data_IF_364849671435
#
_entry.id   IF_364849671435
#
_cell.length_a   1.000
_cell.length_b   1.000
_cell.length_c   1.000
_cell.angle_alpha   90.00
_cell.angle_beta   90.00
_cell.angle_gamma   90.00
#
_symmetry.space_group_name_H-M   'P 1'
#
loop_
_entity.id
_entity.type
_entity.pdbx_description
1 polymer ?
#
# COMPACT_ATOMS: atom_id res chain seq x y z
N UNK A 1 -39.71 -56.39 46.13
CA UNK A 1 -39.94 -57.31 44.96
C UNK A 1 -40.63 -57.00 43.68
N UNK A 2 -40.18 -56.17 42.32
CA UNK A 2 -41.05 -55.31 41.60
C UNK A 2 -39.64 -55.81 40.24
N UNK A 3 -40.51 -56.60 39.05
CA UNK A 3 -39.98 -56.66 37.70
C UNK A 3 -39.80 -55.61 37.09
N UNK A 4 -38.42 -55.76 36.01
CA UNK A 4 -37.68 -54.72 35.43
C UNK A 4 -38.94 -54.45 33.77
N UNK A 5 -38.36 -54.39 32.75
CA UNK A 5 -38.80 -53.25 31.60
C UNK A 5 -38.99 -53.47 30.37
N UNK A 6 -39.64 -52.69 29.44
CA UNK A 6 -39.75 -52.54 28.01
C UNK A 6 -39.73 -51.62 27.76
N UNK A 7 -38.40 -51.11 26.38
CA UNK A 7 -38.95 -50.58 25.55
C UNK A 7 -40.34 -49.76 25.13
N UNK A 8 -39.36 -48.52 24.31
CA UNK A 8 -40.08 -47.65 22.89
C UNK A 8 -38.84 -46.86 22.76
N UNK A 9 -38.81 -47.49 21.38
CA UNK A 9 -37.68 -46.40 20.57
C UNK A 9 -38.25 -45.17 20.02
N UNK A 10 -37.48 -44.08 20.02
CA UNK A 10 -38.16 -42.95 19.10
C UNK A 10 -37.74 -42.35 17.94
N UNK A 11 -38.25 -42.68 17.08
CA UNK A 11 -38.00 -41.75 15.56
C UNK A 11 -36.68 -41.34 15.15
N UNK A 12 -35.95 -41.13 14.02
CA UNK A 12 -36.44 -40.84 12.87
C UNK A 12 -36.51 -39.31 12.46
N UNK A 13 -35.12 -39.49 11.58
CA UNK A 13 -35.16 -38.27 10.35
C UNK A 13 -34.12 -37.10 10.28
N UNK A 14 -32.65 -37.53 10.01
CA UNK A 14 -31.79 -36.79 10.40
C UNK A 14 -31.98 -36.09 8.38
N UNK A 15 -32.41 -35.34 7.84
CA UNK A 15 -32.05 -34.99 6.66
C UNK A 15 -30.48 -35.25 6.26
N UNK A 16 -30.44 -35.54 5.22
CA UNK A 16 -29.00 -35.65 4.29
C UNK A 16 -28.92 -34.56 3.26
N UNK A 17 -28.44 -33.66 3.47
CA UNK A 17 -28.03 -33.09 1.94
C UNK A 17 -26.97 -33.59 1.72
N UNK A 18 -27.75 -34.33 0.16
CA UNK A 18 -26.29 -34.74 -0.75
C UNK A 18 -25.99 -33.52 -1.36
N UNK A 19 -24.39 -33.59 -1.97
CA UNK A 19 -24.15 -32.73 -2.75
C UNK A 19 -24.08 -32.38 -4.24
N UNK A 20 -24.14 -31.17 -4.59
CA UNK A 20 -24.45 -31.23 -6.09
C UNK A 20 -22.97 -30.84 -6.89
N UNK A 21 -23.00 -31.70 -7.23
CA UNK A 21 -21.68 -31.66 -8.53
C UNK A 21 -22.58 -31.88 -10.13
N UNK A 22 -22.11 -30.80 -10.87
CA UNK A 22 -22.21 -30.96 -12.18
C UNK A 22 -21.79 -32.10 -12.58
N UNK A 23 -22.32 -33.28 -13.20
CA UNK A 23 -22.17 -34.18 -14.56
C UNK A 23 -21.85 -33.16 -15.45
N UNK A 24 -20.45 -33.59 -16.43
CA UNK A 24 -20.09 -33.26 -17.66
C UNK A 24 -20.73 -34.84 -18.35
N UNK A 25 -21.47 -34.66 -19.52
CA UNK A 25 -22.27 -35.36 -20.35
C UNK A 25 -21.46 -35.41 -21.09
N UNK A 26 -20.52 -36.31 -21.59
CA UNK A 26 -19.62 -36.26 -22.65
C UNK A 26 -20.34 -37.49 -24.31
N UNK A 27 -20.81 -36.42 -25.03
CA UNK A 27 -21.47 -36.99 -25.74
C UNK A 27 -20.36 -37.91 -27.13
N UNK A 28 -20.44 -38.55 -27.88
CA UNK A 28 -19.33 -39.35 -28.78
C UNK A 28 -19.69 -38.65 -30.19
N UNK A 29 -18.46 -38.73 -30.67
CA UNK A 29 -17.94 -37.91 -32.07
C UNK A 29 -19.07 -38.04 -33.41
N UNK A 30 -18.77 -37.02 -34.07
CA UNK A 30 -19.35 -37.13 -35.31
C UNK A 30 -18.23 -36.67 -36.02
N UNK A 31 -18.22 -38.05 -37.14
CA UNK A 31 -16.90 -37.94 -38.46
C UNK A 31 -17.29 -37.00 -39.10
N UNK A 32 -17.86 -35.92 -39.64
CA UNK A 32 -17.89 -34.91 -41.05
C UNK A 32 -17.33 -33.57 -40.93
N UNK A 33 -15.96 -34.06 -40.86
CA UNK A 33 -15.17 -32.90 -41.10
C UNK A 33 -15.41 -31.56 -42.18
N UNK A 34 -15.75 -30.64 -41.91
CA UNK A 34 -15.20 -28.95 -42.74
C UNK A 34 -15.33 -27.81 -41.15
N UNK A 35 -13.92 -27.57 -41.30
CA UNK A 35 -13.57 -26.69 -40.10
C UNK A 35 -13.57 -25.27 -41.13
N UNK A 36 -14.87 -24.58 -40.55
CA UNK A 36 -14.79 -23.39 -41.25
C UNK A 36 -13.91 -22.19 -39.85
N UNK A 37 -12.91 -22.09 -40.15
CA UNK A 37 -12.63 -21.36 -39.72
C UNK A 37 -12.93 -19.85 -39.18
N UNK A 38 -13.98 -19.92 -38.31
CA UNK A 38 -14.74 -18.60 -37.78
C UNK A 38 -13.45 -17.64 -37.26
N UNK A 39 -13.19 -16.60 -37.31
CA UNK A 39 -12.33 -15.33 -36.93
C UNK A 39 -13.08 -15.11 -35.61
N UNK A 40 -12.18 -14.86 -34.30
CA UNK A 40 -12.60 -14.94 -33.38
C UNK A 40 -13.40 -12.76 -33.45
N UNK A 41 -14.32 -12.89 -33.22
CA UNK A 41 -14.89 -11.56 -33.04
C UNK A 41 -15.05 -11.33 -31.90
N UNK A 42 -13.74 -9.99 -31.79
CA UNK A 42 -13.58 -8.95 -30.44
C UNK A 42 -15.19 -8.38 -30.03
N UNK A 43 -15.43 -8.58 -29.23
CA UNK A 43 -16.55 -8.54 -28.38
C UNK A 43 -16.26 -7.56 -27.83
N UNK A 44 -16.37 -6.54 -28.55
CA UNK A 44 -16.22 -4.57 -28.01
C UNK A 44 -17.28 -4.57 -26.65
N UNK A 45 -18.35 -5.14 -26.06
CA UNK A 45 -18.83 -4.55 -24.75
C UNK A 45 -18.25 -4.74 -23.72
N UNK A 46 -17.23 -6.13 -23.65
CA UNK A 46 -16.65 -6.47 -22.30
C UNK A 46 -15.64 -5.22 -21.93
N UNK A 47 -15.40 -4.82 -23.11
CA UNK A 47 -14.11 -4.03 -22.78
C UNK A 47 -14.53 -2.44 -22.31
N UNK A 48 -16.46 -2.05 -22.45
CA UNK A 48 -16.68 -0.77 -22.07
C UNK A 48 -17.20 -1.09 -20.34
N UNK A 49 -17.54 -2.70 -20.35
CA UNK A 49 -18.28 -2.82 -19.04
C UNK A 49 -16.93 -2.71 -17.67
N UNK A 50 -15.57 -2.64 -18.29
CA UNK A 50 -14.61 -3.27 -17.24
C UNK A 50 -14.85 -0.98 -17.41
N UNK A 51 -14.31 -0.81 -18.08
CA UNK A 51 -14.00 1.18 -17.60
C UNK A 51 -15.03 1.71 -16.86
N UNK A 52 -16.60 1.29 -16.95
CA UNK A 52 -17.37 2.13 -16.15
C UNK A 52 -17.19 1.91 -14.66
N UNK A 53 -16.67 0.87 -14.30
CA UNK A 53 -16.27 0.33 -12.71
C UNK A 53 -15.23 1.24 -12.36
N UNK A 54 -14.73 1.97 -13.13
CA UNK A 54 -13.36 2.93 -12.45
C UNK A 54 -13.78 4.42 -12.20
N UNK A 55 -14.86 5.00 -12.37
CA UNK A 55 -15.41 6.25 -12.59
C UNK A 55 -16.77 6.68 -11.88
N UNK A 56 -17.50 5.66 -10.33
CA UNK A 56 -18.14 5.84 -9.88
C UNK A 56 -17.00 5.73 -8.93
N UNK A 57 -16.12 6.52 -7.94
CA UNK A 57 -15.86 6.66 -6.91
C UNK A 57 -17.03 6.32 -5.58
N UNK A 58 -16.50 5.55 -4.73
CA UNK A 58 -17.50 5.13 -3.51
C UNK A 58 -18.17 6.69 -3.02
N UNK A 59 -18.87 7.33 -2.05
CA UNK A 59 -19.23 8.64 -1.57
C UNK A 59 -18.01 8.49 -0.74
N UNK A 60 -17.19 9.34 -0.81
CA UNK A 60 -16.04 9.83 0.53
C UNK A 60 -17.19 9.72 2.19
N UNK A 61 -16.29 8.41 2.61
CA UNK A 61 -16.30 8.28 3.93
C UNK A 61 -15.93 9.39 4.57
N UNK A 62 -16.73 9.92 5.49
CA UNK A 62 -16.16 11.38 6.32
C UNK A 62 -14.74 11.38 7.49
N UNK A 63 -14.08 10.07 6.90
CA UNK A 63 -12.98 9.89 7.11
C UNK A 63 -11.74 9.84 5.88
N UNK A 64 -12.26 9.78 4.80
CA UNK A 64 -11.17 9.62 3.38
C UNK A 64 -11.15 11.48 3.48
N UNK A 65 -12.46 12.09 3.26
CA UNK A 65 -12.71 13.12 3.25
C UNK A 65 -11.56 14.01 4.40
N UNK A 66 -11.30 13.90 5.70
CA UNK A 66 -11.20 14.35 6.34
C UNK A 66 -9.23 14.21 5.98
N UNK A 67 -9.16 13.17 5.66
CA UNK A 67 -7.06 12.65 5.05
C UNK A 67 -7.04 12.93 4.17
N UNK A 68 -8.12 13.51 3.01
CA UNK A 68 -7.79 13.97 1.62
C UNK A 68 -6.99 15.36 1.67
N UNK A 69 -8.28 16.15 3.05
CA UNK A 69 -8.06 17.61 3.59
C UNK A 69 -6.68 17.70 4.40
N UNK A 70 -6.49 16.67 5.40
CA UNK A 70 -5.07 16.89 5.60
C UNK A 70 -3.97 16.54 5.11
N UNK A 71 -3.90 16.19 4.07
CA UNK A 71 -2.87 15.54 2.82
C UNK A 71 -2.68 16.98 2.00
N UNK A 72 -3.89 17.42 1.99
CA UNK A 72 -3.43 18.53 0.83
C UNK A 72 -3.16 20.11 1.57
N UNK A 73 -3.80 20.05 3.36
CA UNK A 73 -3.40 21.04 4.16
C UNK A 73 -1.82 20.75 4.38
N UNK A 74 -0.85 19.54 4.48
CA UNK A 74 -0.23 19.32 4.46
C UNK A 74 0.78 19.97 3.21
N UNK A 75 0.61 19.52 2.13
CA UNK A 75 1.52 19.94 0.70
C UNK A 75 1.29 21.16 0.64
N UNK A 76 0.38 22.02 1.00
CA UNK A 76 -0.08 23.53 0.81
C UNK A 76 0.91 23.71 1.82
N UNK A 77 1.08 23.76 2.89
CA UNK A 77 1.96 24.41 3.54
C UNK A 77 3.16 24.18 3.87
N UNK A 78 3.78 22.77 3.01
CA UNK A 78 5.29 22.40 2.23
C UNK A 78 5.38 23.36 0.98
N UNK A 79 4.98 23.28 0.44
CA UNK A 79 4.87 24.36 -0.85
C UNK A 79 4.86 25.42 -0.21
N UNK A 80 3.95 26.31 0.77
CA UNK A 80 4.15 27.26 1.03
C UNK A 80 5.35 28.20 1.97
N UNK A 81 6.13 26.64 2.57
CA UNK A 81 7.56 26.79 3.24
C UNK A 81 8.16 26.97 2.40
N UNK A 82 8.24 26.12 1.46
CA UNK A 82 9.70 26.07 -0.15
C UNK A 82 9.52 27.17 -0.75
N UNK A 83 8.55 27.79 -1.36
CA UNK A 83 8.15 29.00 -2.29
C UNK A 83 8.45 30.12 -1.30
N UNK A 84 8.85 30.34 -0.21
CA UNK A 84 9.46 31.73 0.71
C UNK A 84 10.91 31.60 0.73
N UNK A 85 11.65 30.84 0.15
CA UNK A 85 13.32 30.83 0.27
C UNK A 85 13.70 31.31 -0.78
N UNK A 86 14.95 32.22 -0.92
CA UNK A 86 15.22 33.07 -2.04
C UNK A 86 16.04 31.73 -2.71
N UNK A 87 15.60 31.65 -4.28
CA UNK A 87 16.10 30.32 -4.81
C UNK A 87 17.80 30.85 -5.19
N UNK A 88 18.47 30.08 -4.67
CA UNK A 88 19.71 29.93 -4.27
C UNK A 88 19.71 28.41 -5.11
N UNK A 89 20.96 28.46 -6.36
CA UNK A 89 20.92 27.36 -6.71
C UNK A 89 21.05 25.77 -6.00
N UNK A 90 20.55 24.99 -6.33
CA UNK A 90 20.56 24.03 -5.25
C UNK A 90 22.06 23.06 -5.60
N UNK A 91 22.29 23.19 -4.24
CA UNK A 91 23.74 22.35 -4.45
C UNK A 91 23.61 20.99 -4.96
N UNK A 92 24.40 20.46 -5.66
CA UNK A 92 24.43 19.01 -5.59
C UNK A 92 24.22 18.48 -4.71
N UNK A 93 24.56 17.98 -3.41
CA UNK A 93 23.86 17.66 -2.06
C UNK A 93 22.89 17.52 -1.78
N UNK A 94 22.63 19.56 -2.27
CA UNK A 94 21.05 19.38 -2.02
C UNK A 94 19.65 18.62 -2.99
N UNK A 95 20.51 18.14 -3.81
CA UNK A 95 19.56 17.61 -4.99
C UNK A 95 19.91 16.26 -4.93
N UNK A 96 20.81 15.72 -4.70
CA UNK A 96 21.05 14.50 -4.28
C UNK A 96 20.33 13.95 -2.93
N UNK A 97 19.73 14.74 -1.68
CA UNK A 97 19.12 14.61 -0.79
C UNK A 97 17.85 14.75 -0.95
N UNK A 98 17.16 15.51 -2.40
CA UNK A 98 15.87 15.79 -2.08
C UNK A 98 15.53 14.82 -3.42
N UNK A 99 16.60 14.43 -3.87
CA UNK A 99 15.73 13.47 -5.01
C UNK A 99 16.08 12.23 -5.06
N UNK A 100 18.09 11.90 -5.27
CA UNK A 100 18.39 10.35 -5.39
C UNK A 100 18.50 10.17 -4.39
N UNK A 101 19.08 10.05 -2.94
CA UNK A 101 18.90 9.60 -1.89
C UNK A 101 17.80 9.08 -1.39
N UNK A 102 16.43 9.87 -1.63
CA UNK A 102 14.90 8.86 -1.41
C UNK A 102 14.87 7.98 -2.35
N UNK A 103 15.08 8.34 -3.59
CA UNK A 103 14.84 6.77 -4.72
C UNK A 103 15.46 5.40 -4.33
N UNK A 104 17.32 5.84 -4.12
CA UNK A 104 17.75 4.84 -3.59
C UNK A 104 17.29 3.89 -2.50
N UNK A 105 16.99 4.70 -1.41
CA UNK A 105 16.72 4.36 -0.51
C UNK A 105 15.01 3.90 -0.17
N UNK A 106 13.88 4.39 -0.78
CA UNK A 106 13.10 3.51 -1.22
C UNK A 106 13.13 2.35 -2.23
N UNK A 107 14.05 2.67 -2.82
CA UNK A 107 13.94 1.12 -3.58
C UNK A 107 14.36 -0.26 -3.19
N UNK A 108 15.25 0.08 -2.09
CA UNK A 108 16.21 -0.47 -1.14
C UNK A 108 14.97 -0.90 -0.11
N UNK A 109 14.61 -0.09 0.48
CA UNK A 109 13.82 -0.56 1.58
C UNK A 109 12.51 -0.99 1.68
N UNK A 110 11.62 -0.31 0.67
CA UNK A 110 10.23 -0.76 0.18
C UNK A 110 10.30 -1.92 -1.15
N UNK A 111 11.04 -1.79 -1.92
CA UNK A 111 10.87 -3.26 -3.10
C UNK A 111 11.49 -4.03 -2.84
N UNK A 112 12.97 -3.50 -1.81
CA UNK A 112 13.84 -4.74 -1.71
C UNK A 112 12.75 -4.87 -0.08
N UNK A 113 13.36 -4.61 0.78
CA UNK A 113 13.17 -5.57 2.24
C UNK A 113 11.61 -5.56 2.68
N UNK A 114 11.33 -4.19 2.50
CA UNK A 114 9.28 -4.63 2.56
C UNK A 114 9.12 -5.49 1.81
N UNK A 115 9.30 -5.44 0.52
CA UNK A 115 8.38 -6.56 -0.07
C UNK A 115 8.73 -7.79 0.52
N UNK A 116 10.28 -7.73 0.05
CA UNK A 116 10.11 -9.42 0.71
C UNK A 116 9.50 -9.94 2.29
N UNK A 117 9.70 -8.64 3.13
CA UNK A 117 9.00 -9.05 4.17
C UNK A 117 7.47 -9.51 4.31
N UNK A 118 6.77 -8.43 3.27
CA UNK A 118 5.41 -8.72 3.26
C UNK A 118 5.36 -10.07 2.27
N UNK A 119 5.88 -11.14 1.57
CA UNK A 119 5.95 -12.75 0.93
C UNK A 119 5.94 -13.16 2.25
N UNK A 120 7.02 -13.28 2.99
CA UNK A 120 7.28 -13.92 3.92
C UNK A 120 6.68 -13.96 5.33
N UNK A 121 6.11 -12.57 5.47
CA UNK A 121 5.26 -12.81 7.04
C UNK A 121 3.92 -12.81 6.86
N UNK A 122 3.09 -13.40 7.65
CA UNK A 122 1.55 -13.20 7.30
C UNK A 122 1.41 -11.62 7.81
N UNK A 123 2.06 -10.79 8.33
CA UNK A 123 1.71 -9.80 9.15
C UNK A 123 2.33 -8.18 8.34
N UNK A 124 1.59 -7.27 7.19
CA UNK A 124 2.22 -6.11 7.20
C UNK A 124 2.73 -4.95 7.83
N UNK A 125 2.00 -5.13 9.31
CA UNK A 125 2.67 -3.94 10.13
C UNK A 125 3.37 -4.35 10.83
N UNK A 126 4.06 -5.39 10.87
CA UNK A 126 5.52 -6.39 11.32
C UNK A 126 5.99 -6.28 10.37
N UNK A 127 5.95 -6.08 9.07
CA UNK A 127 6.78 -6.16 8.05
C UNK A 127 7.16 -4.76 7.88
N UNK A 128 6.20 -4.04 8.22
CA UNK A 128 6.52 -2.29 8.24
C UNK A 128 7.32 -2.12 9.65
N UNK A 129 7.04 -2.49 10.20
CA UNK A 129 7.78 -2.27 11.59
C UNK A 129 9.56 -2.58 11.25
N UNK A 130 9.43 -3.53 10.88
CA UNK A 130 10.87 -4.26 11.02
C UNK A 130 11.53 -3.75 10.05
N UNK A 131 11.13 -3.16 8.73
CA UNK A 131 11.67 -2.17 7.73
C UNK A 131 11.66 -0.81 8.65
N UNK A 132 11.12 0.16 8.65
CA UNK A 132 11.36 0.75 9.54
C UNK A 132 12.52 0.96 10.53
N UNK A 133 12.58 -0.14 11.90
CA UNK A 133 13.81 0.01 12.42
C UNK A 133 14.98 -0.55 11.29
N UNK A 134 15.33 -1.14 10.16
CA UNK A 134 16.14 -1.32 9.54
C UNK A 134 16.48 0.03 9.23
N UNK A 135 15.45 0.77 8.63
CA UNK A 135 15.91 2.09 8.09
C UNK A 135 16.12 2.97 9.02
N UNK A 136 15.99 3.01 9.96
CA UNK A 136 16.52 4.13 11.43
C UNK A 136 18.35 3.47 11.92
N UNK A 137 18.05 1.87 11.82
CA UNK A 137 19.44 1.60 12.82
C UNK A 137 20.38 2.19 11.10
N UNK A 138 20.06 1.57 9.93
CA UNK A 138 21.12 2.16 8.76
C UNK A 138 21.81 4.09 8.63
N UNK A 139 20.30 4.44 9.12
CA UNK A 139 20.61 5.69 9.27
C UNK A 139 21.64 6.54 10.44
N UNK A 140 21.22 6.00 11.92
CA UNK A 140 21.87 5.69 12.42
C UNK A 140 23.21 5.33 12.48
N UNK A 141 23.85 4.56 12.18
CA UNK A 141 25.18 4.38 10.90
C UNK A 141 26.27 4.85 10.01
N UNK A 142 24.86 5.93 9.49
CA UNK A 142 25.70 6.43 8.81
C UNK A 142 25.51 7.62 9.11
N UNK A 143 24.93 8.34 10.03
CA UNK A 143 24.85 9.71 10.75
C UNK A 143 25.76 9.76 12.02
N UNK A 144 26.01 8.74 13.15
CA UNK A 144 26.53 8.74 14.38
C UNK A 144 25.72 9.57 15.03
N UNK A 145 25.01 10.17 14.98
CA UNK A 145 24.09 10.75 16.01
C UNK A 145 22.63 10.12 16.65
N UNK A 146 21.86 10.00 18.03
CA UNK A 146 21.12 9.65 18.36
C UNK A 146 19.47 10.17 17.79
N UNK A 147 19.89 11.28 16.94
CA UNK A 147 18.72 12.06 16.43
C UNK A 147 18.02 10.71 14.93
N UNK A 148 19.04 10.48 14.47
CA UNK A 148 18.26 9.61 13.52
C UNK A 148 17.37 8.89 13.87
N UNK A 149 17.29 8.17 15.20
CA UNK A 149 16.08 7.39 15.76
C UNK A 149 14.80 8.00 15.30
N UNK A 150 14.73 9.63 15.43
CA UNK A 150 13.25 10.10 14.76
C UNK A 150 13.12 9.83 13.39
N UNK A 151 13.92 9.44 12.24
CA UNK A 151 13.43 8.73 11.25
C UNK A 151 12.74 7.43 10.99
N UNK A 152 12.14 6.94 12.30
CA UNK A 152 11.73 6.16 13.00
C UNK A 152 10.08 5.90 12.44
N UNK A 153 9.94 7.54 12.72
CA UNK A 153 8.40 7.85 12.49
C UNK A 153 8.13 8.07 10.98
N UNK A 154 8.77 8.97 10.04
CA UNK A 154 8.92 8.75 8.65
C UNK A 154 8.48 7.59 8.14
N UNK A 155 9.64 6.52 8.42
CA UNK A 155 10.09 5.17 7.62
C UNK A 155 8.31 4.56 8.13
N UNK A 156 7.75 4.42 9.14
CA UNK A 156 6.92 3.74 9.22
C UNK A 156 5.45 4.20 8.82
N UNK A 157 5.52 5.89 8.13
CA UNK A 157 4.45 6.42 7.77
C UNK A 157 4.68 5.95 5.77
N UNK A 158 5.57 6.12 5.71
CA UNK A 158 6.46 5.66 4.33
C UNK A 158 6.10 4.34 4.08
N UNK A 159 5.99 2.72 5.21
CA UNK A 159 5.99 1.90 4.59
C UNK A 159 4.32 1.45 4.80
N UNK A 160 3.69 2.44 5.54
CA UNK A 160 2.22 2.66 5.59
C UNK A 160 1.25 2.77 4.19
N UNK A 161 2.29 4.06 3.39
CA UNK A 161 1.98 4.26 2.17
C UNK A 161 2.11 3.30 1.42
N UNK A 162 3.34 2.80 1.45
CA UNK A 162 3.56 1.69 0.70
C UNK A 162 2.73 0.30 0.60
N UNK A 163 2.49 -0.10 1.63
CA UNK A 163 1.26 -0.96 2.25
C UNK A 163 0.11 -0.90 1.11
N UNK A 164 -0.29 0.07 1.26
CA UNK A 164 -2.00 0.80 0.64
C UNK A 164 -1.88 0.58 -1.07
N UNK A 165 -0.73 1.69 -1.92
CA UNK A 165 -0.25 1.77 -2.92
C UNK A 165 0.16 0.85 -3.61
N UNK A 166 1.37 0.19 -3.05
CA UNK A 166 2.11 -0.92 -3.82
C UNK A 166 2.75 -0.24 -4.69
N UNK A 167 3.22 0.71 -4.71
CA UNK A 167 3.66 1.87 -5.79
C UNK A 167 5.16 2.96 -4.37
N UNK A 168 6.34 2.59 -4.90
CA UNK A 168 7.26 3.23 -4.56
C UNK A 168 7.47 4.97 -4.83
N UNK A 169 6.88 4.97 -6.09
CA UNK A 169 6.66 6.65 -6.25
C UNK A 169 6.21 7.79 -5.34
N UNK A 170 4.81 7.26 -4.91
CA UNK A 170 4.65 8.65 -3.39
C UNK A 170 5.44 7.97 -2.39
N UNK A 171 6.09 7.34 -1.93
CA UNK A 171 6.70 6.83 -1.25
C UNK A 171 8.18 8.08 -1.60
N UNK A 172 8.80 7.91 -2.16
CA UNK A 172 9.87 9.05 -2.76
C UNK A 172 9.63 10.29 -2.65
N UNK A 173 8.44 10.71 -3.14
CA UNK A 173 7.72 11.75 -3.63
C UNK A 173 7.77 12.73 -1.35
N UNK A 174 7.01 11.25 -1.07
CA UNK A 174 6.48 11.62 1.00
C UNK A 174 8.38 11.31 1.38
N UNK A 175 8.97 10.83 1.43
CA UNK A 175 10.50 11.22 1.53
C UNK A 175 11.37 12.58 1.39
N UNK A 176 11.19 12.44 -0.21
CA UNK A 176 11.57 13.81 -0.40
C UNK A 176 11.12 15.14 0.42
N UNK A 177 9.70 15.34 0.58
CA UNK A 177 8.79 16.07 1.45
C UNK A 177 9.78 15.91 3.31
N UNK A 178 9.51 15.03 3.40
CA UNK A 178 10.10 14.83 4.52
C UNK A 178 11.66 15.10 4.74
N UNK A 179 12.91 15.27 3.77
CA UNK A 179 13.88 15.61 3.91
C UNK A 179 14.14 17.33 3.27
N UNK A 180 12.55 17.67 2.66
CA UNK A 180 12.71 19.13 2.72
C UNK A 180 12.23 19.87 3.98
N UNK A 181 11.47 19.29 4.59
CA UNK A 181 11.07 19.96 6.46
C UNK A 181 12.10 20.14 6.85
N UNK A 182 13.04 18.82 6.85
CA UNK A 182 14.03 19.14 7.88
C UNK A 182 15.16 19.93 7.18
N UNK A 183 16.05 20.14 5.91
CA UNK A 183 16.43 21.09 6.05
C UNK A 183 15.51 22.67 5.92
N UNK A 184 14.28 22.79 5.95
CA UNK A 184 13.98 24.13 6.81
C UNK A 184 13.99 24.54 7.91
N UNK A 185 13.60 23.39 9.01
CA UNK A 185 13.90 23.51 10.29
C UNK A 185 14.93 24.41 10.85
N UNK A 186 16.01 24.62 10.79
CA UNK A 186 17.44 25.32 11.01
C UNK A 186 17.44 26.53 10.43
N UNK A 187 16.75 27.57 9.53
CA UNK A 187 16.39 28.16 8.64
C UNK A 187 15.14 29.40 9.94
N UNK A 188 14.15 28.91 10.41
CA UNK A 188 13.26 29.09 11.39
C UNK A 188 13.63 29.23 12.46
N UNK A 189 15.07 28.74 13.10
CA UNK A 189 15.31 28.93 14.22
C UNK A 189 16.64 30.71 14.75
N UNK A 190 17.16 30.13 12.86
CA UNK A 190 18.06 31.33 12.54
C UNK A 190 17.48 33.03 12.40
N UNK A 191 15.59 32.99 12.34
CA UNK A 191 14.74 34.00 11.62
C UNK A 191 14.74 35.21 13.42
N UNK A 192 14.97 34.51 14.40
CA UNK A 192 15.24 35.39 15.60
C UNK A 192 16.34 36.32 15.83
N UNK A 193 17.04 36.11 15.21
CA UNK A 193 18.58 37.12 15.58
C UNK A 193 18.64 38.25 14.36
N UNK A 194 17.83 38.61 13.73
CA UNK A 194 18.02 39.39 12.43
C UNK A 194 16.90 40.19 12.54
N UNK A 195 15.76 40.61 13.60
CA UNK A 195 15.32 41.61 14.14
C UNK A 195 15.72 41.97 15.51
N UNK A 196 17.11 41.84 16.03
CA UNK A 196 17.27 42.97 17.39
C UNK A 196 18.42 43.47 17.19
#
# INVERSE_FOLDING_TARGET
MLPGPAESRQHAARHVQMSRTPGYICTPEDPSGVQTMALPTLDLPVCLATTTRFLTLPPADSDTSARLLCSAAFLVALVWLLTRQPLAVPSWSAVWLLAGAPVVEEVIFRLGLQQELLTRLKSAPVANALTALAFAVAHGLSQGTWQSLLTLLPALALGSVFQRSRRVAPCIALHAAFNAIWLAVPLVHALPTFFS
#
